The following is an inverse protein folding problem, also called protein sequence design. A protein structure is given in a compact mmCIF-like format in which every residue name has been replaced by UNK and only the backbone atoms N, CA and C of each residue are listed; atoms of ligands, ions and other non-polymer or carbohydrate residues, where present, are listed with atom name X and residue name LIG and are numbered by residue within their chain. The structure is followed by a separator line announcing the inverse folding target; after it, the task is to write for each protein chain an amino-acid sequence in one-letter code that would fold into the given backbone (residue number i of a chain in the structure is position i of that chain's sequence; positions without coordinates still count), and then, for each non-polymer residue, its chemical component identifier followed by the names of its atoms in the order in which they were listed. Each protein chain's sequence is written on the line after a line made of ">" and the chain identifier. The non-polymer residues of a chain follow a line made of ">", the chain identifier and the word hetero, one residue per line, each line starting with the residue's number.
data_IF_685744650389
#
_entry.id   IF_685744650389
#
_cell.length_a   1.000
_cell.length_b   1.000
_cell.length_c   1.000
_cell.angle_alpha   90.00
_cell.angle_beta   90.00
_cell.angle_gamma   90.00
#
_symmetry.space_group_name_H-M   'P 1'
#
loop_
_entity.id
_entity.type
_entity.pdbx_description
1 polymer ?
#
# COMPACT_ATOMS: atom_id res chain seq x y z
N UNK A 1 -2.50 35.08 -17.48
CA UNK A 1 -1.87 33.91 -16.85
C UNK A 1 -2.53 33.47 -15.43
N UNK A 2 -3.01 32.56 -15.08
CA UNK A 2 -4.08 31.92 -14.05
C UNK A 2 -3.17 30.47 -13.56
N UNK A 3 -2.36 30.83 -12.15
CA UNK A 3 -1.84 30.09 -11.70
C UNK A 3 -3.11 29.23 -10.58
N UNK A 4 -3.22 27.80 -11.35
CA UNK A 4 -4.12 26.78 -10.18
C UNK A 4 -3.49 26.50 -9.33
N UNK A 5 -3.03 27.49 -7.76
CA UNK A 5 -2.82 26.69 -6.76
C UNK A 5 -3.20 25.15 -6.65
N UNK A 6 -3.06 24.21 -7.01
CA UNK A 6 -3.88 22.90 -6.70
C UNK A 6 -3.39 22.76 -5.43
N UNK A 7 -4.18 23.27 -4.18
CA UNK A 7 -3.89 23.17 -2.99
C UNK A 7 -4.59 21.43 -2.89
N UNK A 8 -3.54 20.81 -3.00
CA UNK A 8 -3.86 19.32 -2.67
C UNK A 8 -4.30 19.18 -1.45
N UNK A 9 -4.91 18.99 -0.55
CA UNK A 9 -5.49 18.96 0.94
C UNK A 9 -4.52 16.94 0.89
N UNK A 10 -3.73 17.19 2.05
CA UNK A 10 -3.22 16.08 2.23
C UNK A 10 -4.60 14.76 2.67
N UNK A 11 -4.67 14.51 1.28
CA UNK A 11 -5.70 13.33 1.39
C UNK A 11 -5.50 12.07 2.51
N UNK A 12 -6.43 11.97 3.22
CA UNK A 12 -5.97 11.79 4.74
C UNK A 12 -6.19 9.83 4.25
N UNK A 13 -4.88 9.52 4.13
CA UNK A 13 -3.86 8.57 2.89
C UNK A 13 -5.49 7.70 3.93
N UNK A 14 -6.16 6.48 2.83
CA UNK A 14 -7.48 6.02 3.81
C UNK A 14 -6.57 4.88 4.72
N UNK A 15 -7.35 5.18 5.97
CA UNK A 15 -6.26 4.54 6.90
C UNK A 15 -5.69 2.78 6.49
N UNK A 16 -6.98 1.95 5.63
CA UNK A 16 -6.65 0.76 5.00
C UNK A 16 -7.14 0.97 3.56
N UNK A 17 -5.73 0.68 2.74
CA UNK A 17 -6.28 0.77 1.10
C UNK A 17 -6.13 -0.70 0.53
N UNK A 18 -7.19 -1.00 -0.48
CA UNK A 18 -7.43 -2.32 -1.44
C UNK A 18 -5.94 -2.79 -1.62
N UNK A 19 -5.84 -4.48 -1.82
CA UNK A 19 -4.73 -4.92 -1.94
C UNK A 19 -4.33 -4.36 -3.64
N UNK A 20 -5.35 -4.35 -5.28
CA UNK A 20 -5.59 -3.57 -6.06
C UNK A 20 -4.71 -2.38 -5.75
N UNK A 21 -5.55 -1.23 -5.52
CA UNK A 21 -4.51 0.31 -5.34
C UNK A 21 -3.14 0.03 -4.78
N UNK A 22 -2.96 -0.73 -3.58
CA UNK A 22 -1.50 -0.93 -3.54
C UNK A 22 -0.51 -1.81 -4.09
N UNK A 23 -1.34 -2.30 -5.39
CA UNK A 23 -0.37 -3.05 -6.41
C UNK A 23 -0.30 -2.32 -7.40
N UNK A 24 -1.33 -1.14 -7.35
CA UNK A 24 -0.82 -0.21 -8.69
C UNK A 24 0.24 1.17 -8.25
N UNK A 25 -0.04 1.39 -7.02
CA UNK A 25 0.83 2.13 -6.35
C UNK A 25 2.47 1.50 -6.84
N UNK A 26 2.70 0.58 -6.35
CA UNK A 26 4.39 -0.28 -6.03
C UNK A 26 4.44 -0.62 -7.59
N UNK A 27 3.75 -0.80 -8.18
CA UNK A 27 3.82 -1.37 -10.02
C UNK A 27 3.92 -3.12 -9.56
N UNK A 28 3.38 -3.79 -8.63
CA UNK A 28 2.82 -5.36 -8.13
C UNK A 28 1.52 -5.72 -9.10
N UNK A 29 2.27 -6.70 -9.36
CA UNK A 29 1.15 -7.44 -9.80
C UNK A 29 -0.10 -8.33 -9.18
N UNK A 30 -1.34 -8.03 -9.16
CA UNK A 30 -1.80 -8.86 -8.21
C UNK A 30 -2.15 -10.11 -7.89
N UNK A 31 -1.56 -11.18 -9.16
CA UNK A 31 -0.76 -12.35 -8.81
C UNK A 31 0.23 -12.62 -7.52
N UNK A 32 1.61 -12.34 -7.99
CA UNK A 32 3.09 -11.49 -7.32
C UNK A 32 2.35 -11.14 -5.87
N UNK A 33 1.24 -10.47 -5.58
CA UNK A 33 0.79 -10.07 -4.30
C UNK A 33 0.75 -11.50 -3.44
N UNK A 34 -0.60 -12.15 -4.10
CA UNK A 34 -1.48 -12.97 -3.78
C UNK A 34 0.21 -14.07 -3.64
N UNK A 35 0.99 -14.81 -4.45
CA UNK A 35 1.80 -15.71 -4.44
C UNK A 35 3.26 -15.38 -3.23
N UNK A 36 3.49 -14.47 -3.32
CA UNK A 36 4.45 -13.84 -2.12
C UNK A 36 3.72 -13.43 -0.90
N UNK A 37 2.55 -13.57 -0.72
CA UNK A 37 1.86 -13.10 0.63
C UNK A 37 2.96 -12.94 1.78
N UNK A 38 3.48 -13.69 2.21
CA UNK A 38 4.35 -14.25 2.83
C UNK A 38 5.77 -12.52 3.31
N UNK A 39 6.20 -11.99 2.04
CA UNK A 39 7.19 -11.05 1.89
C UNK A 39 5.90 -9.81 1.15
N UNK A 40 4.72 -10.01 1.40
CA UNK A 40 4.53 -8.65 1.02
C UNK A 40 3.61 -8.47 2.43
N UNK A 41 2.91 -6.82 2.93
CA UNK A 41 2.57 -6.44 3.90
C UNK A 41 1.27 -7.06 4.43
N UNK A 42 1.29 -6.98 5.39
CA UNK A 42 -0.04 -7.57 6.48
C UNK A 42 -1.44 -6.93 5.97
N UNK A 43 -2.36 -8.07 5.70
CA UNK A 43 -3.74 -7.56 5.41
C UNK A 43 -4.53 -7.91 6.22
N UNK A 44 -5.82 -6.73 6.53
CA UNK A 44 -6.80 -6.85 7.34
C UNK A 44 -8.07 -7.56 6.56
N UNK A 45 -9.17 -8.13 7.23
CA UNK A 45 -10.20 -8.43 6.31
C UNK A 45 -11.64 -7.35 6.87
N UNK A 46 -11.88 -6.33 6.48
CA UNK A 46 -13.00 -5.82 7.04
C UNK A 46 -14.28 -5.77 6.09
N UNK A 47 -15.25 -5.93 6.57
CA UNK A 47 -16.15 -6.01 5.51
C UNK A 47 -16.30 -6.77 4.47
N UNK A 48 -15.57 -8.43 4.51
CA UNK A 48 -15.51 -9.40 3.44
C UNK A 48 -14.26 -9.48 3.07
N UNK A 49 -13.85 -7.67 2.51
CA UNK A 49 -12.95 -7.48 1.58
C UNK A 49 -11.77 -7.37 2.22
N UNK A 50 -10.18 -7.90 1.86
CA UNK A 50 -8.99 -7.81 2.12
C UNK A 50 -8.41 -6.49 1.90
N UNK A 51 -8.00 -5.67 3.23
CA UNK A 51 -7.43 -4.10 3.37
C UNK A 51 -6.07 -3.89 3.44
N UNK A 52 -5.05 -3.42 3.36
CA UNK A 52 -3.80 -3.34 3.85
C UNK A 52 -3.74 -1.79 4.24
N UNK A 53 -3.29 -1.85 5.75
CA UNK A 53 -3.27 -1.09 6.55
C UNK A 53 -2.18 0.00 6.61
N UNK A 54 -2.34 1.38 6.77
CA UNK A 54 -1.17 2.01 6.82
C UNK A 54 0.13 1.61 7.36
N UNK A 55 0.09 1.18 8.64
CA UNK A 55 0.81 0.39 9.13
C UNK A 55 1.75 -0.73 9.18
N UNK A 56 0.92 -1.54 8.05
CA UNK A 56 1.29 -2.76 7.44
C UNK A 56 2.32 -2.28 6.54
N UNK A 57 1.80 -1.13 5.56
CA UNK A 57 2.59 -0.86 4.53
C UNK A 57 3.75 -0.16 4.72
N UNK A 58 4.06 0.78 5.43
CA UNK A 58 4.86 1.20 6.28
C UNK A 58 5.85 0.21 6.86
N UNK A 59 5.50 -0.80 7.87
CA UNK A 59 6.31 -1.73 7.81
C UNK A 59 6.84 -2.70 6.77
N UNK A 60 6.24 -2.92 5.61
CA UNK A 60 6.73 -3.79 4.42
C UNK A 60 8.11 -2.65 4.01
N UNK A 61 7.74 -1.49 4.10
CA UNK A 61 8.97 -0.72 3.52
C UNK A 61 9.94 -0.83 4.18
N UNK A 62 9.39 -0.44 5.78
CA UNK A 62 11.15 -0.33 6.17
C UNK A 62 11.50 -1.56 6.41
N UNK A 63 10.76 -2.77 6.51
CA UNK A 63 11.43 -4.17 5.83
C UNK A 63 12.32 -4.65 4.48
N UNK A 64 11.50 -4.00 3.85
CA UNK A 64 12.28 -3.73 2.29
C UNK A 64 13.65 -2.48 1.90
N UNK A 65 13.71 -1.50 3.30
CA UNK A 65 14.32 -0.44 3.26
C UNK A 65 15.80 -1.39 3.92
N UNK A 66 15.92 -1.73 5.06
CA UNK A 66 16.40 -2.27 5.69
C UNK A 66 17.17 -3.71 5.32
N UNK A 67 16.53 -4.37 4.23
CA UNK A 67 16.95 -5.01 3.18
C UNK A 67 16.91 -6.48 3.55
N UNK A 68 15.82 -6.88 4.15
CA UNK A 68 15.91 -8.18 3.96
C UNK A 68 16.48 -8.95 2.04
N UNK A 69 17.68 -8.68 1.81
CA UNK A 69 18.00 -9.20 0.77
C UNK A 69 19.09 -10.39 1.54
N UNK A 70 18.10 -11.25 1.87
CA UNK A 70 19.13 -12.58 2.23
C UNK A 70 17.98 -13.77 2.15
#
# INVERSE_FOLDING_TARGET
>A
MKTHLRNAMPDAKPTASSVKSFCQRYDISEPTFYRHRASMPACIRIGGQLRITQAAEQQWLEQAAQGRAA
#
